data_IF_726787365988
#
_entry.id   IF_726787365988
#
_cell.length_a   1.000
_cell.length_b   1.000
_cell.length_c   1.000
_cell.angle_alpha   90.00
_cell.angle_beta   90.00
_cell.angle_gamma   90.00
#
_symmetry.space_group_name_H-M   'P 1'
#
loop_
_entity.id
_entity.type
_entity.pdbx_description
1 polymer ?
#
# COMPACT_ATOMS: atom_id res chain seq x y z
N UNK A 1 2.83 -9.29 12.10
CA UNK A 1 4.17 -8.54 11.66
C UNK A 1 3.44 -6.62 11.17
N UNK A 2 3.91 -5.82 11.00
CA UNK A 2 3.34 -4.53 10.31
C UNK A 2 4.84 -3.96 9.51
N UNK A 3 4.28 -3.06 9.09
CA UNK A 3 5.50 -2.36 7.54
C UNK A 3 6.78 -2.14 8.52
N UNK A 4 6.75 -0.99 9.14
CA UNK A 4 7.82 -0.63 9.27
C UNK A 4 8.66 -1.82 10.08
N UNK A 5 8.05 -2.53 11.03
CA UNK A 5 9.04 -3.63 11.60
C UNK A 5 9.50 -5.24 10.50
N UNK A 6 8.71 -4.94 9.24
CA UNK A 6 9.48 -5.85 7.95
C UNK A 6 10.67 -4.67 7.14
N UNK A 7 10.84 -3.29 7.63
CA UNK A 7 11.62 -2.58 6.72
C UNK A 7 13.15 -2.63 7.58
N UNK A 8 12.51 -2.32 8.99
CA UNK A 8 13.59 -2.02 9.93
C UNK A 8 14.87 -4.13 10.00
N UNK A 9 14.03 -4.79 10.06
CA UNK A 9 14.10 -6.23 10.30
C UNK A 9 15.09 -6.62 9.03
N UNK A 10 14.84 -6.18 7.96
CA UNK A 10 15.39 -6.71 6.49
C UNK A 10 16.35 -5.23 6.24
N UNK A 11 16.43 -4.13 7.03
CA UNK A 11 17.21 -3.16 6.52
C UNK A 11 17.17 -1.96 5.25
N UNK A 12 15.83 -2.38 4.11
CA UNK A 12 15.43 -2.19 3.38
C UNK A 12 15.37 -0.53 3.30
N UNK A 13 15.28 0.18 4.11
CA UNK A 13 15.36 1.71 4.15
C UNK A 13 16.45 2.29 5.26
N UNK A 14 17.19 3.34 5.40
CA UNK A 14 17.52 3.67 6.47
C UNK A 14 17.81 5.37 6.75
N UNK A 15 19.31 6.01 7.25
CA UNK A 15 19.54 7.20 7.58
C UNK A 15 19.30 7.89 5.71
N UNK A 16 18.65 8.90 6.05
CA UNK A 16 18.24 9.68 4.71
C UNK A 16 17.35 9.05 3.51
N UNK A 17 16.83 8.41 3.91
CA UNK A 17 15.53 8.02 3.10
C UNK A 17 14.09 8.84 3.26
N UNK A 18 13.56 9.43 2.70
CA UNK A 18 12.09 9.76 2.64
C UNK A 18 11.29 9.02 2.67
N UNK A 19 10.58 9.08 3.85
CA UNK A 19 9.61 8.19 4.05
C UNK A 19 8.01 8.80 3.90
N UNK A 20 7.20 8.50 2.98
CA UNK A 20 6.16 8.98 2.14
C UNK A 20 4.55 8.37 3.07
N UNK A 21 3.96 8.79 3.26
CA UNK A 21 3.03 8.09 4.31
C UNK A 21 1.43 9.17 3.98
N UNK A 22 0.07 8.74 3.53
CA UNK A 22 -0.74 8.98 3.36
C UNK A 22 -1.43 9.66 4.62
N UNK A 23 -1.03 8.74 5.46
CA UNK A 23 -1.80 8.73 6.74
C UNK A 23 -0.91 10.27 7.91
N UNK A 24 0.05 10.65 7.33
CA UNK A 24 0.65 11.69 7.55
C UNK A 24 0.28 13.22 7.26
N UNK A 25 -0.42 12.80 5.74
CA UNK A 25 -0.68 13.93 5.07
C UNK A 25 -2.13 14.31 5.92
N UNK A 26 -2.54 13.60 5.92
CA UNK A 26 -4.41 12.97 6.14
C UNK A 26 -3.95 14.29 7.92
N UNK A 27 -3.39 13.71 8.76
CA UNK A 27 -2.90 14.73 9.91
C UNK A 27 -2.52 16.11 9.58
N UNK A 28 -2.14 16.36 8.78
CA UNK A 28 -1.70 17.53 8.23
C UNK A 28 -3.01 18.64 7.97
N UNK A 29 -3.98 17.71 7.09
CA UNK A 29 -5.50 18.07 6.99
C UNK A 29 -6.09 18.22 7.42
N UNK A 30 -6.07 17.06 8.51
CA UNK A 30 -7.24 17.31 9.80
C UNK A 30 -7.02 18.52 10.44
N UNK A 31 -5.66 18.44 10.62
CA UNK A 31 -5.03 19.96 11.76
C UNK A 31 -5.69 20.98 11.60
N UNK A 32 -5.24 21.41 9.83
CA UNK A 32 -6.10 22.81 9.55
C UNK A 32 -7.18 22.78 9.51
N UNK A 33 -8.41 21.54 8.85
CA UNK A 33 -9.48 21.79 9.02
C UNK A 33 -10.20 21.68 10.55
N UNK A 34 -9.66 21.32 11.67
CA UNK A 34 -9.87 21.87 12.62
C UNK A 34 -9.85 23.10 13.16
N UNK A 35 -8.49 23.42 12.98
CA UNK A 35 -8.25 24.81 13.46
C UNK A 35 -9.32 26.32 12.84
N UNK A 36 -9.87 25.42 11.47
CA UNK A 36 -10.75 26.10 10.51
C UNK A 36 -12.11 26.43 11.31
N UNK A 37 -12.38 25.30 12.07
CA UNK A 37 -13.71 24.87 12.42
C UNK A 37 -14.52 24.21 11.69
N UNK A 38 -13.85 23.45 10.56
CA UNK A 38 -14.73 22.78 9.66
C UNK A 38 -15.66 21.53 9.56
N UNK A 39 -14.74 20.86 11.24
CA UNK A 39 -15.70 19.69 11.45
C UNK A 39 -15.84 19.94 13.10
N UNK A 40 -16.05 21.22 13.13
CA UNK A 40 -16.72 21.29 14.79
C UNK A 40 -18.16 20.04 15.07
N UNK A 41 -19.32 20.41 14.20
CA UNK A 41 -20.21 19.25 14.47
C UNK A 41 -20.11 17.95 14.56
N UNK A 42 -19.39 17.85 13.93
CA UNK A 42 -18.95 16.12 13.61
C UNK A 42 -17.96 15.67 14.87
N UNK A 43 -17.13 16.55 15.31
CA UNK A 43 -16.17 16.32 16.65
C UNK A 43 -17.13 16.70 17.51
N UNK A 44 -18.33 16.63 18.08
CA UNK A 44 -19.35 17.34 18.93
C UNK A 44 -20.34 15.77 19.29
N UNK A 45 -20.21 14.75 18.05
CA UNK A 45 -21.18 13.55 18.20
C UNK A 45 -20.19 12.77 19.41
N UNK A 46 -21.06 12.20 20.52
CA UNK A 46 -20.35 11.45 21.09
C UNK A 46 -21.18 10.09 20.37
N UNK A 47 -20.02 9.35 20.37
CA UNK A 47 -19.90 7.58 20.33
C UNK A 47 -20.63 6.63 21.14
N UNK A 48 -20.61 5.37 20.70
CA UNK A 48 -21.66 4.82 21.57
C UNK A 48 -21.18 4.28 22.84
N UNK A 49 -19.05 4.35 22.85
CA UNK A 49 -18.59 4.09 24.23
C UNK A 49 -18.72 5.62 24.98
N UNK A 50 -19.24 6.50 24.48
CA UNK A 50 -19.25 7.49 26.11
C UNK A 50 -18.37 8.59 25.83
N UNK A 51 -17.82 8.51 24.36
CA UNK A 51 -16.61 9.39 24.12
C UNK A 51 -16.81 10.12 22.67
N UNK A 52 -16.40 11.21 22.55
CA UNK A 52 -16.42 12.10 21.59
C UNK A 52 -15.48 11.13 20.30
N UNK A 53 -16.35 11.39 19.03
CA UNK A 53 -15.54 11.19 18.08
C UNK A 53 -14.29 11.97 17.85
N UNK A 54 -13.04 11.38 17.50
CA UNK A 54 -12.06 12.07 17.12
C UNK A 54 -11.02 11.93 16.06
N UNK A 55 -10.56 13.28 15.65
CA UNK A 55 -9.82 13.85 14.60
C UNK A 55 -9.10 12.26 13.37
N UNK A 56 -8.87 11.45 13.70
CA UNK A 56 -8.39 10.54 13.11
C UNK A 56 -9.65 9.58 12.46
N UNK A 57 -10.72 9.75 12.85
CA UNK A 57 -11.87 8.99 12.48
C UNK A 57 -12.33 9.48 11.31
N UNK A 58 -12.21 10.94 11.42
CA UNK A 58 -12.44 11.79 9.76
C UNK A 58 -11.56 11.54 8.97
N UNK A 59 -11.04 10.34 8.76
CA UNK A 59 -9.70 10.54 8.03
C UNK A 59 -10.19 10.04 6.30
N UNK A 60 -11.40 9.51 6.51
CA UNK A 60 -11.82 9.00 5.10
C UNK A 60 -12.50 10.41 4.26
N UNK A 61 -12.64 11.57 4.82
CA UNK A 61 -13.15 12.46 4.60
C UNK A 61 -11.98 13.12 3.85
N UNK A 62 -10.68 13.16 3.92
CA UNK A 62 -9.71 13.94 3.65
C UNK A 62 -8.89 12.36 2.50
N UNK A 63 -8.98 11.75 2.57
CA UNK A 63 -8.54 10.63 2.13
C UNK A 63 -8.21 10.83 0.28
N UNK A 64 -9.28 11.53 -0.51
CA UNK A 64 -8.92 11.57 -1.83
C UNK A 64 -7.97 12.67 -2.43
N UNK A 65 -7.85 13.79 -0.95
CA UNK A 65 -6.89 15.34 -1.02
C UNK A 65 -5.61 14.40 -0.26
N UNK A 66 -5.17 13.51 0.50
CA UNK A 66 -3.72 13.01 0.70
C UNK A 66 -3.33 12.66 -0.57
N UNK A 67 -3.87 11.76 -1.21
CA UNK A 67 -3.97 10.94 -2.17
C UNK A 67 -2.92 11.68 -3.12
N UNK A 68 -3.76 12.82 -3.92
CA UNK A 68 -3.33 13.93 -4.59
C UNK A 68 -1.80 14.48 -3.95
N UNK A 69 -2.16 14.60 -2.92
CA UNK A 69 -1.13 15.72 -2.48
C UNK A 69 0.14 14.44 -2.02
N UNK A 70 0.03 13.43 -1.80
CA UNK A 70 1.04 12.46 -1.55
C UNK A 70 1.67 11.76 -3.48
N UNK A 71 0.58 12.11 -4.47
CA UNK A 71 1.29 12.00 -5.71
C UNK A 71 2.22 13.20 -5.78
N UNK A 72 1.49 14.42 -5.74
CA UNK A 72 2.51 15.43 -5.79
C UNK A 72 3.88 15.29 -5.00
N UNK A 73 3.89 15.18 -3.91
CA UNK A 73 5.26 15.09 -2.99
C UNK A 73 6.32 13.93 -3.54
N UNK A 74 5.32 12.63 -4.21
CA UNK A 74 5.88 11.75 -4.42
C UNK A 74 6.97 12.19 -6.11
N UNK A 75 6.17 12.95 -7.01
CA UNK A 75 6.64 13.43 -8.25
C UNK A 75 7.76 14.67 -7.48
N UNK A 76 7.96 15.38 -6.82
CA UNK A 76 8.55 16.42 -6.23
C UNK A 76 10.25 15.38 -5.74
N UNK A 77 9.96 14.51 -4.79
CA UNK A 77 11.03 13.35 -4.45
C UNK A 77 11.69 12.83 -5.55
N UNK A 78 11.11 12.27 -6.45
CA UNK A 78 12.00 11.41 -7.31
C UNK A 78 12.44 12.21 -8.72
N UNK A 79 12.25 13.74 -8.83
CA UNK A 79 12.55 14.94 -9.72
C UNK A 79 14.05 15.18 -8.88
N UNK A 80 14.05 15.03 -7.67
CA UNK A 80 15.16 15.35 -6.88
C UNK A 80 16.12 14.06 -6.91
N UNK A 81 15.86 13.06 -7.38
CA UNK A 81 16.33 11.72 -7.21
C UNK A 81 16.91 11.43 -5.41
N UNK A 82 15.60 11.51 -4.90
CA UNK A 82 15.83 11.03 -3.39
C UNK A 82 15.55 9.55 -2.77
N UNK A 83 16.28 9.10 -1.96
CA UNK A 83 16.01 8.01 -1.73
C UNK A 83 14.70 7.56 -0.85
N UNK A 84 13.44 6.84 -1.15
CA UNK A 84 12.14 6.69 -0.87
C UNK A 84 11.26 5.61 -0.67
N UNK A 85 10.62 5.84 0.73
CA UNK A 85 9.98 4.77 0.99
C UNK A 85 8.65 5.64 0.98
N UNK A 86 7.50 4.51 0.06
CA UNK A 86 6.38 4.90 -0.29
C UNK A 86 5.30 3.96 0.65
N UNK A 87 4.79 4.66 1.90
CA UNK A 87 4.09 3.87 2.27
C UNK A 87 2.44 3.42 1.59
N UNK A 88 2.00 2.15 1.35
CA UNK A 88 0.64 1.95 0.55
C UNK A 88 0.04 0.64 0.52
N UNK A 89 -1.02 0.41 -0.16
CA UNK A 89 -1.59 -0.55 -0.32
C UNK A 89 -1.71 -1.66 -1.65
N UNK A 90 -0.63 -0.79 -2.32
CA UNK A 90 -0.79 -1.08 -3.80
C UNK A 90 -1.77 -1.68 -4.43
N UNK A 91 -3.08 -1.40 -4.04
CA UNK A 91 -4.51 -1.78 -4.67
C UNK A 91 -4.78 -1.40 -5.57
N UNK A 92 -4.34 -0.21 -6.32
CA UNK A 92 -4.33 0.08 -7.58
C UNK A 92 -3.61 -0.14 -8.77
N UNK A 93 -4.33 -1.34 -9.55
CA UNK A 93 -3.33 -2.14 -11.03
C UNK A 93 -2.56 -0.51 -11.64
N UNK A 94 -2.96 0.22 -11.74
CA UNK A 94 -2.35 1.44 -12.64
C UNK A 94 -0.93 1.75 -11.84
N UNK A 95 -0.69 1.15 -10.18
CA UNK A 95 0.10 1.56 -10.17
C UNK A 95 1.67 1.18 -9.97
N UNK A 96 1.95 -0.02 -10.39
CA UNK A 96 3.27 -0.44 -10.74
C UNK A 96 3.75 0.12 -11.90
N UNK A 97 3.02 -0.20 -13.31
CA UNK A 97 3.50 0.67 -14.29
C UNK A 97 3.68 1.96 -14.35
N UNK A 98 2.83 2.74 -13.56
CA UNK A 98 3.45 4.19 -13.41
C UNK A 98 4.40 4.38 -12.38
N UNK A 99 5.11 3.94 -11.55
CA UNK A 99 5.86 3.59 -10.70
C UNK A 99 7.31 3.35 -11.54
N UNK A 100 6.83 1.98 -12.30
CA UNK A 100 8.09 2.04 -12.78
C UNK A 100 8.50 2.77 -14.36
N UNK A 101 7.79 3.46 -14.86
CA UNK A 101 8.05 4.57 -15.51
C UNK A 101 8.87 5.53 -15.03
N UNK A 102 7.94 6.32 -14.28
CA UNK A 102 8.48 7.55 -12.73
C UNK A 102 10.00 7.18 -12.88
N UNK A 103 10.16 5.95 -11.88
CA UNK A 103 11.43 5.59 -11.46
C UNK A 103 12.61 5.94 -12.83
N UNK A 104 11.90 4.92 -13.78
CA UNK A 104 13.28 4.93 -15.10
C UNK A 104 13.58 6.04 -15.74
N UNK A 105 12.29 7.28 -16.10
CA UNK A 105 12.62 8.35 -16.20
C UNK A 105 13.35 9.35 -15.13
N UNK A 106 13.26 9.13 -13.87
CA UNK A 106 13.84 9.77 -13.02
C UNK A 106 15.44 8.96 -12.65
N UNK A 107 16.01 8.01 -13.68
CA UNK A 107 17.37 7.03 -13.62
C UNK A 107 17.27 6.45 -12.33
N UNK A 108 16.34 6.05 -11.83
CA UNK A 108 16.60 4.59 -10.35
C UNK A 108 17.09 3.66 -10.99
N UNK A 109 18.09 3.21 -9.73
CA UNK A 109 19.09 2.20 -10.22
C UNK A 109 17.83 0.44 -9.57
N UNK A 110 17.24 0.97 -8.07
CA UNK A 110 16.33 -0.13 -7.51
C UNK A 110 15.40 0.52 -7.84
N UNK A 111 14.47 -0.82 -7.78
CA UNK A 111 13.13 -0.43 -7.16
C UNK A 111 12.78 -1.67 -6.39
N UNK A 112 12.32 -1.54 -4.90
CA UNK A 112 12.12 -2.86 -4.34
C UNK A 112 10.52 -2.98 -3.65
N UNK A 113 9.68 -3.92 -4.07
CA UNK A 113 8.22 -3.84 -3.65
C UNK A 113 8.47 -4.86 -2.29
N UNK A 114 8.04 -4.28 -1.50
CA UNK A 114 7.51 -5.32 -0.33
C UNK A 114 6.24 -5.57 0.47
N UNK A 115 5.52 -6.60 -0.34
CA UNK A 115 4.30 -7.07 0.42
C UNK A 115 3.99 -7.68 1.56
N UNK A 116 3.38 -7.25 2.08
CA UNK A 116 3.17 -8.10 3.78
C UNK A 116 1.87 -8.68 3.45
N UNK A 117 1.32 -10.26 3.77
CA UNK A 117 0.45 -10.45 3.53
C UNK A 117 -0.07 -11.38 4.91
N UNK A 118 -1.11 -11.62 5.33
CA UNK A 118 -2.31 -11.54 6.45
C UNK A 118 -3.75 -11.44 5.83
N UNK A 119 -4.15 -13.16 6.55
CA UNK A 119 -5.62 -13.53 6.43
C UNK A 119 -6.52 -12.56 7.02
N UNK A 120 -7.52 -12.12 6.08
CA UNK A 120 -8.70 -11.45 6.39
C UNK A 120 -8.80 -11.06 7.50
N UNK A 121 -9.12 -11.71 8.45
CA UNK A 121 -9.91 -11.68 9.82
C UNK A 121 -8.54 -11.20 10.74
N UNK A 122 -7.13 -11.44 10.47
CA UNK A 122 -6.31 -10.94 11.08
C UNK A 122 -5.52 -9.57 11.05
N UNK A 123 -5.90 -9.13 9.26
CA UNK A 123 -6.18 -7.60 8.97
C UNK A 123 -7.36 -6.87 9.51
N UNK A 124 -8.29 -7.35 9.94
CA UNK A 124 -9.69 -6.73 10.56
C UNK A 124 -9.11 -6.60 11.77
N UNK A 125 -8.79 -7.71 12.32
CA UNK A 125 -8.50 -7.60 13.92
C UNK A 125 -7.63 -6.56 14.10
N UNK A 126 -6.66 -6.18 13.14
CA UNK A 126 -5.22 -5.50 13.45
C UNK A 126 -5.59 -3.87 13.53
N UNK A 127 -6.35 -4.00 12.25
CA UNK A 127 -6.90 -2.54 12.39
C UNK A 127 -7.90 -1.78 13.22
N UNK A 128 -8.88 -2.76 13.64
CA UNK A 128 -9.72 -2.65 15.03
C UNK A 128 -8.98 -1.98 15.86
N UNK A 129 -7.99 -3.22 16.50
CA UNK A 129 -7.08 -2.93 17.72
C UNK A 129 -6.20 -1.67 17.71
N UNK A 130 -5.92 -1.36 16.26
CA UNK A 130 -4.86 0.01 15.94
C UNK A 130 -6.10 1.07 16.79
N UNK A 131 -7.16 1.11 15.50
CA UNK A 131 -8.03 2.04 16.13
C UNK A 131 -8.08 2.50 17.70
N UNK A 132 -9.17 1.02 18.27
CA UNK A 132 -8.97 1.14 19.87
C UNK A 132 -8.05 1.47 20.54
N UNK A 133 -6.87 1.01 20.30
CA UNK A 133 -5.74 1.33 21.28
C UNK A 133 -5.37 2.51 21.04
N UNK A 134 -5.43 3.36 19.77
CA UNK A 134 -5.01 5.08 19.67
C UNK A 134 -5.95 5.71 20.66
N UNK A 135 -7.60 5.47 20.33
CA UNK A 135 -8.68 6.25 21.24
C UNK A 135 -8.31 5.86 22.50
N UNK A 136 -8.24 4.94 23.41
CA UNK A 136 -7.79 4.58 24.46
C UNK A 136 -6.66 5.44 24.89
N UNK A 137 -5.54 5.87 24.23
CA UNK A 137 -4.15 6.74 24.69
C UNK A 137 -4.65 7.78 24.62
N UNK A 138 -5.30 8.07 23.52
CA UNK A 138 -5.70 9.89 23.72
C UNK A 138 -6.93 10.07 24.90
N UNK A 139 -7.65 9.57 25.33
CA UNK A 139 -8.18 9.08 26.46
C UNK A 139 -7.68 9.08 27.57
N UNK A 140 -6.92 8.90 27.74
CA UNK A 140 -5.62 8.97 28.85
C UNK A 140 -4.61 10.41 28.85
N UNK A 141 -4.74 10.90 28.06
CA UNK A 141 -3.44 12.04 27.83
C UNK A 141 -2.87 12.00 27.00
N UNK A 142 -2.86 11.10 26.06
CA UNK A 142 -1.97 10.77 24.81
C UNK A 142 -2.25 11.84 23.63
N UNK A 143 -1.66 11.35 22.71
CA UNK A 143 -2.01 12.24 21.03
C UNK A 143 -3.89 12.31 20.86
N UNK A 144 -4.41 13.54 21.19
CA UNK A 144 -5.73 14.04 21.23
C UNK A 144 -6.28 13.69 19.74
N UNK A 145 -5.39 13.09 18.57
CA UNK A 145 -5.93 13.21 16.91
C UNK A 145 -6.47 11.70 17.16
N UNK A 146 -6.48 10.80 18.70
CA UNK A 146 -6.78 9.19 18.68
C UNK A 146 -6.37 8.41 17.75
N UNK A 147 -7.14 7.03 17.16
CA UNK A 147 -6.47 5.78 16.81
C UNK A 147 -7.02 5.99 15.49
N UNK A 148 -6.02 5.49 14.41
CA UNK A 148 -6.34 5.30 13.14
C UNK A 148 -7.63 4.30 12.76
N UNK A 149 -8.84 4.84 12.27
CA UNK A 149 -9.87 4.31 11.85
C UNK A 149 -9.80 3.45 10.57
N UNK A 150 -9.87 2.81 10.18
CA UNK A 150 -10.46 1.62 8.70
C UNK A 150 -11.54 0.81 8.64
N UNK A 151 -12.74 1.51 7.91
CA UNK A 151 -14.17 1.00 7.73
C UNK A 151 -13.53 -0.39 7.42
N UNK A 152 -14.08 -1.71 7.95
CA UNK A 152 -14.05 -3.26 7.61
C UNK A 152 -14.65 -3.41 5.86
N UNK A 153 -15.49 -2.98 5.25
CA UNK A 153 -15.93 -2.74 3.86
C UNK A 153 -14.67 -2.71 2.72
N UNK A 154 -13.79 -1.49 3.77
CA UNK A 154 -12.50 -0.98 2.95
C UNK A 154 -11.68 -2.13 2.48
N UNK A 155 -11.11 -3.00 4.12
CA UNK A 155 -10.26 -4.22 4.23
C UNK A 155 -10.85 -4.95 2.97
N UNK A 156 -12.11 -5.49 3.22
CA UNK A 156 -12.60 -6.38 2.72
C UNK A 156 -12.93 -6.82 0.64
N UNK A 157 -12.95 -5.19 0.40
CA UNK A 157 -12.98 -5.26 -0.87
C UNK A 157 -11.04 -5.58 -1.28
N UNK A 158 -10.11 -5.27 -0.62
CA UNK A 158 -9.06 -6.15 -0.97
C UNK A 158 -8.84 -7.92 -0.94
N UNK A 159 -9.91 -8.69 -0.56
CA UNK A 159 -9.54 -9.77 -0.74
C UNK A 159 -10.85 -10.27 -1.39
N UNK A 160 -10.46 -10.92 -2.33
CA UNK A 160 -11.31 -11.49 -3.65
C UNK A 160 -11.76 -12.61 -3.27
N UNK A 161 -12.82 -13.03 -2.92
CA UNK A 161 -13.47 -14.10 -2.25
C UNK A 161 -12.60 -15.56 -2.29
N UNK A 162 -12.72 -16.02 -3.55
CA UNK A 162 -11.77 -16.94 -3.82
C UNK A 162 -10.36 -17.54 -3.91
N UNK A 163 -10.02 -16.01 -4.06
CA UNK A 163 -8.33 -15.68 -4.20
C UNK A 163 -7.74 -16.27 -2.87
N UNK A 164 -7.01 -16.97 -2.99
CA UNK A 164 -6.17 -16.89 -1.54
C UNK A 164 -4.81 -15.69 -2.29
N UNK A 165 -4.69 -14.82 -2.98
CA UNK A 165 -3.74 -14.30 -3.21
C UNK A 165 -4.97 -12.37 -2.70
N UNK A 166 -4.45 -11.69 -2.36
CA UNK A 166 -5.20 -10.12 -2.21
C UNK A 166 -4.58 -9.68 -3.09
N UNK A 167 -5.93 -8.12 -3.57
CA UNK A 167 -5.49 -7.72 -4.98
C UNK A 167 -4.15 -6.68 -5.03
N UNK A 168 -3.43 -6.59 -3.40
CA UNK A 168 -2.37 -6.07 -3.25
C UNK A 168 -1.31 -6.82 -4.07
N UNK A 169 -0.73 -8.09 -3.33
CA UNK A 169 -0.24 -9.15 -4.08
C UNK A 169 -0.35 -9.40 -4.99
N UNK A 170 -1.39 -9.48 -5.85
CA UNK A 170 -1.88 -9.48 -7.23
C UNK A 170 -0.94 -8.32 -8.28
N UNK A 171 -1.23 -7.19 -8.17
CA UNK A 171 -1.05 -5.76 -8.25
C UNK A 171 0.45 -6.09 -8.09
N UNK A 172 1.32 -6.56 -6.74
CA UNK A 172 2.64 -6.41 -6.82
C UNK A 172 3.45 -7.23 -7.39
N UNK A 173 2.85 -8.44 -8.15
CA UNK A 173 3.07 -9.73 -8.99
C UNK A 173 3.14 -8.93 -10.13
N UNK A 174 1.90 -8.34 -10.70
CA UNK A 174 2.00 -7.91 -11.97
C UNK A 174 2.74 -6.70 -12.39
N UNK A 175 3.31 -5.71 -11.17
CA UNK A 175 4.08 -4.83 -11.47
C UNK A 175 5.77 -5.35 -11.97
N UNK A 176 5.91 -6.53 -10.75
CA UNK A 176 7.07 -7.12 -10.69
C UNK A 176 7.49 -7.55 -11.91
N UNK A 177 6.51 -8.74 -12.65
CA UNK A 177 6.41 -9.08 -13.79
C UNK A 177 6.28 -8.72 -14.83
N UNK A 178 6.16 -6.86 -14.98
CA UNK A 178 5.43 -5.96 -15.90
C UNK A 178 6.80 -6.20 -16.91
N UNK A 179 6.91 -5.75 -18.22
CA UNK A 179 7.61 -5.67 -19.30
C UNK A 179 8.29 -4.42 -18.74
N UNK A 180 8.06 -3.42 -18.64
CA UNK A 180 8.61 -1.96 -18.32
C UNK A 180 9.64 -2.47 -16.88
N UNK A 181 9.39 -3.59 -15.93
CA UNK A 181 10.63 -3.66 -15.11
C UNK A 181 12.33 -4.15 -15.59
N UNK A 182 11.78 -4.23 -17.37
CA UNK A 182 13.45 -4.38 -17.85
C UNK A 182 14.15 -2.41 -17.91
N UNK A 183 13.40 -1.45 -17.69
CA UNK A 183 13.88 -0.42 -17.78
C UNK A 183 14.55 -0.15 -16.89
N UNK A 184 14.59 -0.91 -15.48
CA UNK A 184 15.29 -0.17 -14.38
C UNK A 184 16.56 -1.58 -13.92
N UNK A 185 17.66 -0.97 -13.55
CA UNK A 185 18.67 -2.08 -13.83
C UNK A 185 18.18 -3.23 -12.38
N UNK A 186 17.90 -2.76 -11.45
CA UNK A 186 17.52 -4.19 -10.50
C UNK A 186 15.87 -3.61 -9.91
N UNK A 187 15.23 -4.86 -10.13
CA UNK A 187 13.29 -4.78 -9.77
C UNK A 187 13.61 -6.19 -8.30
N UNK A 188 12.89 -5.51 -7.40
CA UNK A 188 13.24 -6.71 -6.30
C UNK A 188 11.76 -6.89 -5.87
N UNK A 189 11.25 -7.87 -5.76
CA UNK A 189 9.62 -8.40 -4.57
C UNK A 189 9.88 -8.94 -3.34
N UNK A 190 9.40 -8.42 -2.46
CA UNK A 190 9.70 -9.14 -1.00
C UNK A 190 8.40 -9.40 -0.84
N UNK A 191 8.13 -10.78 -0.69
CA UNK A 191 6.71 -11.25 -0.20
C UNK A 191 6.80 -11.64 1.27
N UNK A 192 6.21 -11.29 2.30
CA UNK A 192 6.17 -11.66 3.79
C UNK A 192 4.65 -12.26 4.22
N UNK A 193 4.62 -13.31 4.37
CA UNK A 193 3.42 -14.36 5.36
C UNK A 193 3.56 -13.84 6.83
N UNK A 194 2.41 -13.24 7.27
CA UNK A 194 1.79 -12.72 8.42
C UNK A 194 2.23 -14.00 9.71
N UNK A 195 1.55 -15.48 9.46
CA UNK A 195 2.05 -16.91 9.53
C UNK A 195 3.30 -17.37 9.51
N UNK A 196 3.98 -16.96 8.92
CA UNK A 196 5.54 -17.14 8.61
C UNK A 196 5.24 -17.69 6.99
N UNK A 197 6.97 -17.14 7.02
CA UNK A 197 7.05 -17.29 5.83
C UNK A 197 7.43 -16.57 4.61
N UNK A 198 9.01 -15.66 3.62
CA UNK A 198 9.68 -15.10 3.04
C UNK A 198 9.41 -15.60 1.80
N UNK A 199 8.98 -14.73 0.86
CA UNK A 199 9.88 -15.02 -0.35
C UNK A 199 10.56 -13.74 -0.92
N UNK A 200 11.27 -13.96 -2.03
CA UNK A 200 12.34 -12.71 -2.06
C UNK A 200 12.11 -12.84 -3.91
N UNK A 201 12.42 -12.01 -5.20
CA UNK A 201 12.51 -13.00 -6.19
C UNK A 201 13.13 -11.42 -6.71
N UNK A 202 14.55 -11.25 -7.34
CA UNK A 202 14.74 -10.46 -8.28
C UNK A 202 15.18 -10.68 -9.39
N UNK A 203 14.94 -8.95 -10.40
CA UNK A 203 14.99 -9.04 -11.92
C UNK A 203 16.56 -8.22 -11.61
N UNK A 204 17.40 -8.63 -12.60
CA UNK A 204 18.52 -8.16 -13.04
C UNK A 204 18.77 -7.50 -14.49
N UNK A 205 18.67 -6.08 -14.81
CA UNK A 205 18.25 -6.05 -15.87
C UNK A 205 17.14 -6.55 -16.75
N UNK A 206 15.86 -7.11 -16.27
CA UNK A 206 14.71 -7.85 -16.99
C UNK A 206 15.01 -9.18 -16.74
N UNK A 207 15.90 -9.74 -15.88
CA UNK A 207 16.33 -11.42 -16.43
C UNK A 207 15.81 -11.60 -14.70
N UNK A 208 15.30 -12.43 -14.60
CA UNK A 208 15.15 -13.01 -13.35
C UNK A 208 16.01 -13.82 -12.94
N UNK A 209 16.68 -13.65 -11.26
CA UNK A 209 17.65 -14.63 -10.74
C UNK A 209 16.77 -16.00 -10.01
N UNK A 210 17.18 -16.48 -9.92
CA UNK A 210 16.72 -17.47 -9.48
C UNK A 210 16.25 -17.19 -7.52
N UNK A 211 14.99 -17.49 -7.27
CA UNK A 211 15.24 -17.36 -5.35
C UNK A 211 16.12 -17.62 -4.65
N UNK A 212 16.53 -16.32 -3.60
CA UNK A 212 17.57 -17.17 -2.77
C UNK A 212 16.28 -18.05 -1.67
N UNK A 213 16.54 -19.45 -1.68
CA UNK A 213 15.97 -20.43 -0.71
C UNK A 213 16.79 -20.17 0.19
N UNK A 214 15.51 -19.91 1.62
CA UNK A 214 16.11 -20.14 2.95
C UNK A 214 17.73 -20.53 2.84
N UNK A 215 18.40 -20.21 3.45
CA UNK A 215 20.07 -20.67 4.40
C UNK A 215 20.65 -20.89 3.36
N UNK A 216 21.77 -19.21 3.56
CA UNK A 216 23.22 -19.37 3.42
C UNK A 216 23.52 -17.68 3.70
N UNK A 217 24.40 -17.64 4.87
CA UNK A 217 24.75 -15.78 4.58
C UNK A 217 25.41 -15.12 3.39
N UNK A 218 24.59 -14.38 2.86
CA UNK A 218 24.92 -13.77 1.49
C UNK A 218 26.30 -12.88 2.24
N UNK A 219 27.35 -12.90 1.46
CA UNK A 219 28.35 -12.32 2.06
C UNK A 219 28.18 -10.47 1.78
N UNK A 220 28.87 -9.85 2.87
CA UNK A 220 28.29 -8.86 2.92
C UNK A 220 28.86 -7.93 1.59
N UNK A 221 27.47 -7.07 1.26
CA UNK A 221 27.69 -6.37 0.09
C UNK A 221 29.40 -5.09 0.60
N UNK A 222 30.43 -5.33 0.27
CA UNK A 222 31.38 -3.90 0.27
C UNK A 222 30.63 -2.90 -0.56
N UNK A 223 30.29 -1.83 0.23
CA UNK A 223 30.16 -0.20 -0.06
C UNK A 223 31.33 0.33 -0.67
N UNK A 224 31.28 0.97 -1.72
CA UNK A 224 32.70 1.61 -1.71
C UNK A 224 32.32 3.43 -1.37
N UNK A 225 33.23 3.40 -1.13
CA UNK A 225 32.96 4.81 -0.04
C UNK A 225 33.88 5.56 -0.97
N UNK A 226 33.21 6.34 -2.09
CA UNK A 226 33.66 7.80 -2.46
C UNK A 226 32.34 8.60 -3.20
N UNK A 227 32.63 9.64 -2.58
CA UNK A 227 32.07 11.11 -3.12
C UNK A 227 30.78 10.83 -3.89
N UNK A 228 29.64 11.47 -3.79
CA UNK A 228 28.38 12.17 -4.00
C UNK A 228 27.21 11.11 -3.93
N UNK A 229 26.18 11.21 -2.62
CA UNK A 229 25.47 10.35 -2.87
C UNK A 229 24.26 10.62 -3.43
N UNK A 230 24.08 9.86 -4.71
CA UNK A 230 22.97 9.62 -5.86
C UNK A 230 22.13 9.22 -5.04
N UNK A 231 20.53 9.37 -4.94
CA UNK A 231 20.45 8.36 -3.92
C UNK A 231 18.75 8.41 -5.04
N UNK A 232 19.52 6.94 -5.71
CA UNK A 232 18.54 5.92 -7.03
C UNK A 232 18.03 4.98 -5.90
N UNK A 233 17.09 4.83 -5.06
CA UNK A 233 16.78 3.77 -5.11
C UNK A 233 14.81 4.14 -4.15
N UNK A 234 14.27 3.33 -4.78
CA UNK A 234 12.92 3.33 -4.54
C UNK A 234 12.27 1.76 -3.40
N UNK A 235 11.88 2.17 -2.34
CA UNK A 235 10.96 0.93 -1.53
C UNK A 235 9.45 1.37 -1.53
N UNK A 236 8.76 0.62 -2.14
CA UNK A 236 7.31 0.46 -2.18
C UNK A 236 6.89 -0.08 -0.80
N UNK A 237 6.17 -0.23 0.04
CA UNK A 237 5.55 -1.25 0.82
C UNK A 237 3.97 -1.10 1.03
N UNK A 238 3.60 -2.39 0.46
CA UNK A 238 2.43 -2.58 0.17
C UNK A 238 1.83 -3.80 1.18
N UNK A 239 0.54 -3.33 2.22
CA UNK A 239 -0.09 -4.41 3.03
C UNK A 239 -1.70 -4.06 2.60
N UNK A 240 -2.27 -5.54 2.65
CA UNK A 240 -3.43 -5.80 2.33
C UNK A 240 -4.43 -5.08 3.53
N UNK A 241 -4.24 -3.48 4.01
CA UNK A 241 -5.15 -2.75 4.76
C UNK A 241 -4.40 -1.30 4.69
N UNK A 242 -4.95 -0.51 3.66
CA UNK A 242 -5.50 0.74 4.20
C UNK A 242 -6.59 1.39 3.16
N UNK A 243 -6.74 2.71 3.65
CA UNK A 243 -7.85 3.56 3.37
C UNK A 243 -8.19 3.50 1.59
N UNK A 244 -9.17 2.40 0.95
CA UNK A 244 -10.07 2.83 -0.11
C UNK A 244 -10.64 3.62 -0.47
N UNK A 245 -10.73 4.03 -1.59
CA UNK A 245 -11.52 5.71 -1.92
C UNK A 245 -12.89 4.80 -2.33
N UNK A 246 -14.18 4.92 -2.76
CA UNK A 246 -15.21 4.81 -3.60
C UNK A 246 -15.26 4.99 -4.86
N UNK A 247 -14.74 5.35 -5.38
CA UNK A 247 -14.21 5.42 -7.19
C UNK A 247 -13.62 4.17 -7.22
N UNK A 248 -12.50 3.53 -6.57
CA UNK A 248 -11.80 2.32 -6.95
C UNK A 248 -12.63 1.31 -6.35
N UNK A 249 -13.32 1.38 -5.32
CA UNK A 249 -14.58 0.53 -5.17
C UNK A 249 -14.90 -0.12 -6.17
N UNK A 250 -15.49 1.19 -7.34
CA UNK A 250 -16.77 1.17 -8.15
C UNK A 250 -15.94 0.29 -9.42
N UNK A 251 -14.22 0.79 -9.39
CA UNK A 251 -13.79 0.05 -10.38
C UNK A 251 -13.01 -1.45 -10.11
N UNK A 252 -12.77 -1.98 -8.81
CA UNK A 252 -13.06 -3.50 -8.98
C UNK A 252 -14.42 -3.86 -8.97
N UNK A 253 -15.32 -3.71 -8.56
CA UNK A 253 -16.35 -4.26 -8.85
C UNK A 253 -17.04 -4.26 -10.18
N UNK A 254 -16.51 -3.44 -11.12
CA UNK A 254 -17.02 -3.53 -12.38
C UNK A 254 -16.34 -4.07 -13.72
N UNK A 255 -14.75 -4.60 -13.17
CA UNK A 255 -13.96 -5.85 -13.80
C UNK A 255 -15.01 -7.28 -13.60
N UNK A 256 -15.58 -7.40 -12.24
CA UNK A 256 -16.21 -8.37 -11.89
C UNK A 256 -16.72 -8.90 -12.82
N UNK A 257 -18.06 -7.60 -13.10
CA UNK A 257 -19.08 -7.72 -13.94
C UNK A 257 -19.16 -8.19 -15.22
N UNK A 258 -17.66 -7.67 -15.95
CA UNK A 258 -17.25 -7.73 -17.42
C UNK A 258 -17.09 -8.94 -17.73
N UNK A 259 -16.48 -9.89 -16.54
CA UNK A 259 -16.53 -11.72 -16.66
C UNK A 259 -17.53 -12.54 -16.45
N UNK A 260 -18.34 -11.92 -15.71
CA UNK A 260 -20.12 -12.48 -15.77
C UNK A 260 -21.06 -12.29 -16.60
N UNK A 261 -20.47 -11.53 -17.84
CA UNK A 261 -21.48 -10.89 -19.11
C UNK A 261 -20.92 -12.06 -20.43
N UNK A 262 -19.68 -13.02 -20.21
CA UNK A 262 -19.32 -13.49 -21.25
C UNK A 262 -19.10 -14.92 -20.97
N UNK A 263 -20.18 -15.46 -20.25
CA UNK A 263 -20.50 -17.20 -20.04
C UNK A 263 -21.84 -17.19 -20.30
N UNK A 264 -22.34 -15.90 -21.01
CA UNK A 264 -23.63 -16.49 -21.33
C UNK A 264 -24.23 -16.28 -22.36
N UNK A 265 -23.66 -16.87 -23.38
CA UNK A 265 -24.10 -16.99 -25.03
C UNK A 265 -23.47 -18.11 -25.65
N UNK A 266 -23.97 -19.72 -25.27
CA UNK A 266 -23.74 -20.67 -26.47
C UNK A 266 -25.29 -21.39 -26.01
N UNK A 267 -26.30 -21.58 -26.59
CA UNK A 267 -27.13 -23.08 -26.57
C UNK A 267 -28.11 -22.70 -27.48
N UNK A 268 -28.13 -22.80 -28.38
CA UNK A 268 -29.71 -23.08 -29.57
C UNK A 268 -29.99 -24.25 -29.69
N UNK A 269 -31.07 -24.58 -28.63
CA UNK A 269 -32.18 -25.30 -28.94
C UNK A 269 -34.21 -25.16 -29.78
N UNK A 270 -33.69 -24.74 -30.65
CA UNK A 270 -34.97 -24.77 -31.78
C UNK A 270 -35.34 -26.45 -31.66
N UNK A 271 -36.08 -27.15 -31.14
CA UNK A 271 -36.93 -28.13 -32.02
C UNK A 271 -38.62 -27.39 -32.27
N UNK A 272 -38.80 -27.81 -33.46
CA UNK A 272 -39.74 -28.26 -33.92
C UNK A 272 -40.53 -27.90 -35.65
N UNK A 273 -40.82 -28.88 -36.54
CA UNK A 273 -42.12 -29.82 -36.04
C UNK A 273 -42.16 -30.78 -37.15
N UNK A 274 -43.58 -32.05 -36.44
CA UNK A 274 -43.94 -33.03 -37.54
C UNK A 274 -44.56 -34.01 -36.54
#
# INVERSE_FOLDING_TARGET
MGKSSSIDRRHLAGQGWQVLDADTIKDYLLRDAIEQGVYTDLLSIDLADGHRLMPRELATLVHAESTKLLDIVTEICLSRGENLVLEGTFSWPGLGPRLLTDLAYAEYEKFTILDVEAPQHITRARALTRWWRGRQEALRGGDGFGGRFTPGFVIDALYTGDSEETVCARNARAAFDHPLAAELPIVELVVEHADGGDETWVKENGCRGLPAGSGRPTRPLTVPVSGAVAADRLLLVGKSAAVMDQEQLMQVTSSDCSEMTRTVSCSPDRSAPG
#
